data_IF_403869194122
#
_entry.id   IF_403869194122
#
_cell.length_a   1.000
_cell.length_b   1.000
_cell.length_c   1.000
_cell.angle_alpha   90.00
_cell.angle_beta   90.00
_cell.angle_gamma   90.00
#
_symmetry.space_group_name_H-M   'P 1'
#
loop_
_entity.id
_entity.type
_entity.pdbx_description
1 polymer ?
#
# COMPACT_ATOMS: atom_id res chain seq x y z
N UNK A 1 9.90 30.01 16.63
CA UNK A 1 8.91 28.73 17.46
C UNK A 1 8.53 27.28 16.78
N UNK A 2 7.77 28.06 15.87
CA UNK A 2 7.36 27.17 14.95
C UNK A 2 7.81 26.31 14.14
N UNK A 3 9.07 26.45 13.71
CA UNK A 3 10.69 25.57 13.55
C UNK A 3 11.49 24.75 14.52
N UNK A 4 11.22 25.06 15.49
CA UNK A 4 11.58 24.02 16.81
C UNK A 4 10.29 22.98 17.32
N UNK A 5 9.00 23.42 17.26
CA UNK A 5 7.75 22.41 17.09
C UNK A 5 7.53 21.44 16.17
N UNK A 6 7.99 22.10 14.92
CA UNK A 6 8.13 21.04 14.04
C UNK A 6 9.42 19.96 13.68
N UNK A 7 10.62 20.28 14.40
CA UNK A 7 11.76 19.45 14.34
C UNK A 7 11.63 19.09 15.31
N UNK A 8 11.13 19.27 16.83
CA UNK A 8 10.67 18.53 18.13
C UNK A 8 9.14 17.46 17.86
N UNK A 9 8.43 17.64 16.90
CA UNK A 9 7.48 16.80 16.23
C UNK A 9 7.87 15.86 15.52
N UNK A 10 8.72 16.05 14.55
CA UNK A 10 9.55 15.25 13.66
C UNK A 10 9.93 13.61 14.23
N UNK A 11 11.20 14.46 15.66
CA UNK A 11 11.94 13.68 16.31
C UNK A 11 11.43 12.77 17.26
N UNK A 12 9.88 13.40 17.35
CA UNK A 12 9.19 12.42 18.45
C UNK A 12 8.18 11.54 17.35
N UNK A 13 7.88 11.70 16.59
CA UNK A 13 7.12 10.82 15.62
C UNK A 13 8.56 9.46 14.76
N UNK A 14 9.75 10.14 14.81
CA UNK A 14 11.03 9.39 14.66
C UNK A 14 11.39 8.39 15.69
N UNK A 15 11.34 8.79 16.82
CA UNK A 15 11.58 8.35 17.75
C UNK A 15 10.50 6.92 18.39
N UNK A 16 8.97 7.46 17.58
CA UNK A 16 8.02 6.54 17.52
C UNK A 16 7.65 5.52 16.93
N UNK A 17 8.29 5.74 15.63
CA UNK A 17 8.19 4.97 14.83
C UNK A 17 9.66 3.78 14.93
N UNK A 18 10.68 4.60 15.19
CA UNK A 18 11.35 3.60 15.51
C UNK A 18 11.06 2.14 16.60
N UNK A 19 10.45 3.02 17.87
CA UNK A 19 10.17 1.95 18.73
C UNK A 19 9.09 1.34 18.73
N UNK A 20 8.37 1.35 18.01
CA UNK A 20 7.00 0.74 17.11
C UNK A 20 7.44 -0.34 16.31
N UNK A 21 8.51 -0.11 14.97
CA UNK A 21 9.01 -1.26 14.23
C UNK A 21 9.78 -2.07 15.06
N UNK A 22 10.69 -1.57 15.14
CA UNK A 22 12.34 -2.15 16.16
C UNK A 22 12.01 -2.64 17.15
N UNK A 23 11.22 -1.92 18.38
CA UNK A 23 11.12 -2.48 19.43
C UNK A 23 10.54 -3.77 20.15
N UNK A 24 10.33 -4.64 18.77
CA UNK A 24 10.30 -5.39 18.80
C UNK A 24 10.97 -6.85 19.20
N UNK A 25 12.59 -6.36 18.14
CA UNK A 25 13.53 -6.91 18.08
C UNK A 25 13.90 -7.79 18.87
N UNK A 26 14.42 -9.43 18.86
CA UNK A 26 14.61 -9.97 19.98
C UNK A 26 15.79 -9.23 20.99
N UNK A 27 16.94 -8.79 20.59
CA UNK A 27 17.97 -7.90 21.48
C UNK A 27 17.05 -7.04 22.59
N UNK A 28 16.04 -6.28 21.94
CA UNK A 28 15.24 -6.00 22.88
C UNK A 28 14.63 -6.86 24.08
N UNK A 29 14.49 -7.94 24.52
CA UNK A 29 13.55 -8.73 24.90
C UNK A 29 14.20 -8.08 26.32
N UNK A 30 12.75 -8.19 27.37
CA UNK A 30 13.01 -7.25 28.32
C UNK A 30 13.74 -6.20 29.11
N UNK A 31 14.01 -5.15 27.77
CA UNK A 31 14.56 -4.22 27.99
C UNK A 31 13.31 -3.24 28.21
N UNK A 32 13.47 -1.84 28.81
CA UNK A 32 12.92 -0.53 29.01
C UNK A 32 12.05 -0.45 27.70
N UNK A 33 13.03 -0.46 26.38
CA UNK A 33 12.45 -0.27 24.85
C UNK A 33 11.26 -1.03 25.28
N UNK A 34 11.08 -2.38 24.83
CA UNK A 34 10.10 -3.11 24.94
C UNK A 34 8.94 -2.99 25.82
N UNK A 35 9.13 -2.88 26.92
CA UNK A 35 8.21 -2.47 28.01
C UNK A 35 7.81 -1.06 27.30
N UNK A 36 8.36 0.02 26.82
CA UNK A 36 7.65 1.22 26.24
C UNK A 36 7.18 0.75 25.23
N UNK A 37 7.61 -0.20 23.95
CA UNK A 37 6.88 -0.49 23.28
C UNK A 37 5.48 -0.86 23.71
N UNK A 38 5.41 -2.21 24.79
CA UNK A 38 4.36 -2.55 24.81
C UNK A 38 3.27 -1.55 25.49
N UNK A 39 4.00 -0.66 26.02
CA UNK A 39 2.88 0.50 27.14
C UNK A 39 2.02 1.13 25.61
N UNK A 40 2.79 1.42 24.81
CA UNK A 40 2.75 2.12 23.86
C UNK A 40 1.51 1.59 22.86
N UNK A 41 1.72 0.48 22.75
CA UNK A 41 0.59 -0.41 21.88
C UNK A 41 -0.55 -0.37 23.21
N UNK A 42 -0.40 -0.80 24.21
CA UNK A 42 -1.61 -0.72 24.94
C UNK A 42 -2.41 0.56 24.91
N UNK A 43 -1.56 2.01 24.98
CA UNK A 43 -1.67 2.72 24.65
C UNK A 43 -2.75 3.16 23.62
N UNK A 44 -2.18 2.51 22.53
CA UNK A 44 -2.74 2.84 20.94
C UNK A 44 -4.27 1.95 21.05
N UNK A 45 -3.76 1.03 21.61
CA UNK A 45 -5.00 -0.04 21.69
C UNK A 45 -6.83 0.45 22.61
N UNK A 46 -6.01 0.73 23.81
CA UNK A 46 -7.37 1.89 24.39
C UNK A 46 -8.06 3.20 23.57
N UNK A 47 -6.62 3.57 22.74
CA UNK A 47 -7.44 4.64 22.05
C UNK A 47 -8.22 4.12 20.68
N UNK A 48 -7.89 3.02 20.48
CA UNK A 48 -8.47 2.49 19.12
C UNK A 48 -9.81 1.66 19.65
N UNK A 49 -9.85 1.17 20.87
CA UNK A 49 -11.06 0.67 21.52
C UNK A 49 -12.26 2.07 21.72
N UNK A 50 -11.91 2.86 22.61
CA UNK A 50 -12.34 3.96 22.47
C UNK A 50 -12.86 4.93 21.55
N UNK A 51 -12.23 4.77 19.93
CA UNK A 51 -12.49 5.35 19.42
C UNK A 51 -13.86 4.17 18.46
N UNK A 52 -13.78 3.10 18.25
CA UNK A 52 -14.67 1.98 17.74
C UNK A 52 -15.93 2.30 18.74
N UNK A 53 -16.15 2.61 20.20
CA UNK A 53 -16.90 3.09 20.87
C UNK A 53 -17.61 4.36 20.48
N UNK A 54 -17.14 5.34 20.12
CA UNK A 54 -17.57 6.89 19.58
C UNK A 54 -17.93 6.37 18.06
N UNK A 55 -16.83 5.21 17.04
CA UNK A 55 -17.84 5.19 16.07
C UNK A 55 -18.82 4.56 15.60
N UNK A 56 -19.43 3.33 16.95
CA UNK A 56 -20.16 2.71 17.04
C UNK A 56 -21.37 3.52 17.51
N UNK A 57 -21.30 4.61 18.07
CA UNK A 57 -22.31 5.59 18.41
C UNK A 57 -22.23 6.63 17.38
N UNK A 58 -21.97 6.52 16.73
CA UNK A 58 -21.74 7.59 15.43
C UNK A 58 -22.32 6.96 14.25
N UNK A 59 -22.58 5.46 13.88
CA UNK A 59 -23.26 4.43 13.07
C UNK A 59 -22.02 4.70 11.41
N UNK A 60 -20.41 4.83 12.45
CA UNK A 60 -19.36 5.09 11.12
C UNK A 60 -19.27 6.30 10.63
N UNK A 61 -20.18 7.08 10.91
CA UNK A 61 -19.79 8.86 10.36
C UNK A 61 -18.94 9.56 10.90
N UNK A 62 -18.23 9.09 12.20
CA UNK A 62 -17.14 10.09 12.30
C UNK A 62 -15.49 9.21 11.21
N UNK A 63 -15.90 7.92 11.52
CA UNK A 63 -14.66 7.03 10.75
C UNK A 63 -14.81 7.50 8.85
N UNK A 64 -15.83 7.70 8.69
CA UNK A 64 -16.13 8.68 7.19
C UNK A 64 -15.27 9.39 7.33
N UNK A 65 -15.91 10.59 8.30
CA UNK A 65 -15.04 12.08 8.54
C UNK A 65 -14.01 12.06 8.48
N UNK A 66 -12.98 10.89 9.21
CA UNK A 66 -11.70 11.27 9.63
C UNK A 66 -10.99 10.57 8.50
N UNK A 67 -11.66 9.58 7.57
CA UNK A 67 -10.95 9.27 6.65
C UNK A 67 -10.86 10.27 5.32
N UNK A 68 -11.43 11.11 5.41
CA UNK A 68 -11.16 12.58 4.50
C UNK A 68 -9.97 13.32 5.17
N UNK A 69 -9.32 13.43 6.23
CA UNK A 69 -8.41 14.19 7.24
C UNK A 69 -7.28 13.81 6.21
N UNK A 70 -6.35 12.62 5.59
CA UNK A 70 -5.59 12.59 4.86
C UNK A 70 -5.46 13.15 3.46
N UNK A 71 -6.30 12.64 2.72
CA UNK A 71 -6.57 13.23 1.46
C UNK A 71 -7.04 15.29 1.07
N UNK A 72 -8.16 15.61 1.99
CA UNK A 72 -7.45 17.16 2.12
C UNK A 72 -6.35 17.40 2.77
N UNK A 73 -6.01 17.09 3.94
CA UNK A 73 -4.56 17.64 4.19
C UNK A 73 -3.60 17.59 3.36
N UNK A 74 -3.52 16.79 2.37
CA UNK A 74 -2.48 16.43 1.10
C UNK A 74 -2.86 17.68 0.21
N UNK A 75 -4.22 17.82 -0.06
CA UNK A 75 -4.39 19.12 -1.24
C UNK A 75 -4.19 20.49 -0.98
N UNK A 76 -4.29 20.50 0.92
CA UNK A 76 -3.63 21.66 1.53
C UNK A 76 -2.17 21.86 0.98
N UNK A 77 -1.72 20.85 1.69
CA UNK A 77 0.06 21.13 1.56
C UNK A 77 0.23 21.15 0.33
N UNK A 78 -0.28 20.59 -0.96
CA UNK A 78 0.13 20.75 -2.14
C UNK A 78 -0.34 22.26 -2.58
N UNK A 79 -0.85 22.38 -2.15
CA UNK A 79 -1.92 24.00 -2.59
C UNK A 79 -0.78 25.24 -1.62
N UNK A 80 -0.33 24.71 -0.45
CA UNK A 80 0.54 25.61 0.04
C UNK A 80 2.31 25.46 -0.56
N UNK A 81 2.41 24.49 -0.83
CA UNK A 81 3.73 24.26 -1.47
C UNK A 81 4.05 25.30 -3.07
N UNK A 82 2.46 24.63 -4.06
CA UNK A 82 2.80 25.31 -5.08
C UNK A 82 2.99 27.07 -4.54
N UNK A 83 1.97 27.44 -3.72
CA UNK A 83 1.67 28.85 -3.83
C UNK A 83 3.22 29.39 -3.09
N UNK A 84 4.00 28.76 -2.59
CA UNK A 84 5.11 29.31 -2.08
C UNK A 84 6.31 29.12 -3.08
N UNK A 85 6.45 27.99 -3.56
CA UNK A 85 6.92 27.69 -4.94
C UNK A 85 6.67 28.98 -6.26
N UNK A 86 5.69 28.96 -6.22
CA UNK A 86 5.12 30.47 -7.20
C UNK A 86 5.98 31.68 -7.05
N UNK A 87 5.25 32.07 -5.31
CA UNK A 87 6.34 33.51 -4.90
C UNK A 87 7.37 33.57 -4.37
N UNK A 88 7.93 32.47 -3.80
CA UNK A 88 9.30 32.23 -3.69
C UNK A 88 10.64 32.09 -4.83
N UNK A 89 10.31 31.06 -4.86
CA UNK A 89 11.21 29.95 -5.90
C UNK A 89 11.27 30.60 -7.81
N UNK A 90 9.99 30.87 -7.94
CA UNK A 90 9.69 30.97 -9.58
C UNK A 90 10.58 32.21 -9.87
N UNK A 91 10.53 33.33 -8.75
CA UNK A 91 11.07 34.68 -9.54
C UNK A 91 12.73 34.30 -9.06
N UNK A 92 13.06 33.96 -8.69
CA UNK A 92 14.72 33.26 -8.73
C UNK A 92 15.42 32.67 -10.18
N UNK A 93 14.30 31.85 -10.41
CA UNK A 93 14.64 31.42 -12.14
C UNK A 93 14.29 32.62 -13.02
N UNK A 94 15.01 32.17 -14.05
CA UNK A 94 15.12 32.81 -15.81
C UNK A 94 14.02 31.76 -16.55
N UNK A 95 12.73 31.78 -16.38
CA UNK A 95 11.88 30.79 -16.96
C UNK A 95 11.83 31.37 -18.06
N UNK A 96 11.65 30.48 -19.29
CA UNK A 96 10.93 31.01 -20.82
C UNK A 96 9.62 30.57 -20.95
N UNK A 97 8.56 30.99 -21.67
CA UNK A 97 7.23 30.51 -21.54
C UNK A 97 6.83 29.17 -21.82
N UNK A 98 7.81 28.13 -22.34
CA UNK A 98 7.63 27.09 -22.53
C UNK A 98 8.04 26.21 -21.27
N UNK A 99 8.56 26.61 -20.63
CA UNK A 99 9.22 25.74 -19.06
C UNK A 99 8.15 26.73 -18.04
N UNK A 100 7.77 27.80 -17.98
CA UNK A 100 6.02 28.09 -17.40
C UNK A 100 5.22 27.24 -17.38
N UNK A 101 4.79 27.26 -19.16
CA UNK A 101 3.60 26.18 -19.28
C UNK A 101 3.76 24.58 -19.02
N UNK A 102 4.94 24.25 -18.90
CA UNK A 102 5.76 22.82 -18.22
C UNK A 102 5.25 22.94 -16.71
N UNK A 103 5.42 23.85 -15.90
CA UNK A 103 5.56 24.29 -14.58
C UNK A 103 3.89 24.07 -14.28
N UNK A 104 2.87 24.80 -15.08
CA UNK A 104 1.51 24.89 -14.85
C UNK A 104 1.12 23.71 -15.35
N UNK A 105 1.14 23.21 -15.85
CA UNK A 105 0.70 21.55 -16.59
C UNK A 105 0.90 20.31 -15.70
N UNK A 106 2.05 20.48 -15.08
CA UNK A 106 2.62 19.93 -14.02
C UNK A 106 2.35 19.96 -12.85
N UNK A 107 2.40 21.15 -12.12
CA UNK A 107 1.00 21.46 -11.24
C UNK A 107 -0.42 21.18 -11.34
N UNK A 108 -1.31 20.95 -12.35
CA UNK A 108 -2.54 20.52 -12.91
C UNK A 108 -2.19 19.34 -13.05
N UNK A 109 -1.35 18.57 -13.37
CA UNK A 109 -1.98 17.05 -13.32
C UNK A 109 -1.68 16.36 -12.18
N UNK A 110 -1.31 17.10 -10.84
CA UNK A 110 -1.51 16.46 -10.03
C UNK A 110 -2.54 16.92 -9.45
N UNK A 111 -3.10 17.85 -9.30
CA UNK A 111 -4.77 18.39 -9.18
C UNK A 111 -5.17 16.98 -9.75
N UNK A 112 -5.17 17.27 -11.23
CA UNK A 112 -6.42 16.18 -12.20
C UNK A 112 -6.40 14.76 -11.44
N UNK A 113 -4.97 14.22 -11.60
CA UNK A 113 -4.58 12.94 -11.01
C UNK A 113 -5.37 12.67 -9.53
N UNK A 114 -4.96 13.23 -8.80
CA UNK A 114 -5.57 13.02 -7.52
C UNK A 114 -6.89 13.00 -7.18
N UNK A 115 -7.93 14.22 -8.30
CA UNK A 115 -9.42 14.20 -8.12
C UNK A 115 -9.58 13.11 -8.91
N UNK A 116 -9.41 12.29 -10.03
CA UNK A 116 -9.34 11.53 -10.79
C UNK A 116 -9.48 10.16 -9.89
N UNK A 117 -8.18 10.10 -9.43
CA UNK A 117 -7.79 8.95 -8.18
C UNK A 117 -9.37 8.50 -7.14
N UNK A 118 -9.67 9.71 -6.28
CA UNK A 118 -10.46 10.00 -5.02
C UNK A 118 -11.66 9.56 -6.19
N UNK A 119 -12.38 10.02 -7.36
CA UNK A 119 -13.92 9.89 -7.46
C UNK A 119 -14.17 8.41 -8.97
N UNK A 120 -13.15 7.81 -8.91
CA UNK A 120 -12.88 7.03 -9.38
C UNK A 120 -13.31 5.66 -9.42
N UNK A 121 -14.10 4.79 -10.03
CA UNK A 121 -15.11 3.36 -9.36
C UNK A 121 -13.87 2.65 -9.42
N UNK A 122 -13.29 1.73 -8.32
CA UNK A 122 -12.53 0.76 -8.01
C UNK A 122 -12.86 -0.40 -8.82
N UNK A 123 -14.12 -0.48 -8.81
CA UNK A 123 -14.86 -1.77 -9.72
C UNK A 123 -15.10 -2.61 -8.68
N UNK A 124 -16.35 -1.95 -7.80
CA UNK A 124 -17.47 -2.37 -6.88
C UNK A 124 -17.91 -3.95 -7.84
N UNK A 125 -18.19 -4.65 -7.30
CA UNK A 125 -18.67 -5.72 -7.54
C UNK A 125 -20.31 -5.76 -7.63
N UNK A 126 -21.00 -5.66 -8.82
CA UNK A 126 -21.86 -5.68 -9.76
C UNK A 126 -22.43 -6.63 -10.25
N UNK A 127 -24.01 -7.27 -10.04
CA UNK A 127 -24.32 -8.67 -10.73
C UNK A 127 -24.06 -8.37 -12.22
N UNK A 128 -23.60 -7.48 -13.08
CA UNK A 128 -23.45 -7.06 -14.58
C UNK A 128 -21.46 -6.85 -14.53
N UNK A 129 -20.80 -6.85 -13.78
CA UNK A 129 -19.41 -7.09 -13.72
C UNK A 129 -19.04 -8.31 -13.25
N UNK A 130 -19.91 -9.33 -12.69
CA UNK A 130 -19.19 -10.42 -12.19
C UNK A 130 -20.03 -11.26 -13.95
N UNK A 131 -21.14 -10.66 -14.68
CA UNK A 131 -21.17 -12.04 -16.04
C UNK A 131 -19.83 -12.03 -17.20
N UNK A 132 -19.29 -12.79 -17.12
CA UNK A 132 -17.81 -12.59 -17.89
C UNK A 132 -16.52 -12.02 -17.33
N UNK A 133 -16.85 -12.38 -15.66
CA UNK A 133 -15.11 -12.21 -14.81
C UNK A 133 -14.49 -13.55 -14.89
N UNK A 134 -13.39 -13.28 -15.23
CA UNK A 134 -12.25 -14.25 -15.73
C UNK A 134 -11.63 -15.28 -15.21
N UNK A 135 -11.60 -14.64 -13.88
CA UNK A 135 -10.70 -15.48 -12.59
C UNK A 135 -11.62 -16.35 -12.25
N UNK A 136 -11.14 -17.64 -11.95
CA UNK A 136 -12.02 -18.58 -10.74
C UNK A 136 -10.69 -19.14 -9.57
N UNK A 137 -11.31 -19.61 -8.60
CA UNK A 137 -11.12 -19.71 -7.59
C UNK A 137 -9.88 -21.23 -7.62
N UNK A 138 -8.67 -20.93 -7.38
CA UNK A 138 -7.90 -22.00 -7.56
C UNK A 138 -7.31 -22.87 -6.28
N UNK A 139 -8.77 -22.62 -5.53
CA UNK A 139 -8.56 -23.94 -4.38
C UNK A 139 -6.83 -23.32 -3.47
N UNK A 140 -6.06 -22.51 -3.25
CA UNK A 140 -5.02 -22.07 -2.78
C UNK A 140 -5.10 -20.76 -2.37
N UNK A 141 -5.10 -19.84 -2.64
CA UNK A 141 -5.31 -18.27 -2.13
C UNK A 141 -6.58 -17.66 -2.33
N UNK A 142 -7.49 -18.53 -3.07
CA UNK A 142 -8.75 -18.01 -3.84
C UNK A 142 -9.74 -19.14 -3.78
N UNK A 143 -10.40 -19.81 -2.87
CA UNK A 143 -11.38 -20.65 -2.62
C UNK A 143 -12.61 -20.07 -3.45
N UNK A 144 -13.88 -21.94 -3.53
CA UNK A 144 -15.09 -21.26 -4.18
C UNK A 144 -15.95 -20.98 -2.81
N UNK A 145 -17.14 -20.42 -3.06
CA UNK A 145 -18.17 -20.09 -2.25
C UNK A 145 -17.77 -19.00 -0.54
N UNK A 146 -16.64 -18.67 -1.46
CA UNK A 146 -16.18 -17.61 0.27
C UNK A 146 -17.69 -16.07 -0.12
N UNK A 147 -18.21 -16.52 0.94
CA UNK A 147 -19.05 -15.32 1.24
C UNK A 147 -18.62 -14.34 1.83
N UNK A 148 -19.69 -13.20 1.28
CA UNK A 148 -19.23 -11.50 2.11
C UNK A 148 -20.18 -11.45 3.04
N UNK A 149 -20.69 -11.73 4.69
CA UNK A 149 -21.92 -11.62 5.10
C UNK A 149 -22.23 -9.94 5.22
N UNK A 150 -21.53 -9.15 4.79
CA UNK A 150 -21.52 -7.78 5.01
C UNK A 150 -22.37 -7.12 3.26
N UNK A 151 -21.55 -7.44 2.57
CA UNK A 151 -22.30 -7.48 0.96
C UNK A 151 -23.18 -8.28 0.60
N UNK A 152 -23.42 -9.29 1.33
CA UNK A 152 -24.48 -10.42 1.15
C UNK A 152 -24.60 -11.23 -0.02
N UNK A 153 -23.20 -11.17 -0.51
CA UNK A 153 -22.44 -11.74 -1.73
C UNK A 153 -21.50 -13.40 -1.89
N UNK A 154 -21.29 -14.16 -3.00
CA UNK A 154 -19.87 -14.59 -3.07
C UNK A 154 -19.07 -13.65 -3.80
N UNK A 155 -17.56 -13.93 -3.16
CA UNK A 155 -16.47 -13.12 -3.29
C UNK A 155 -16.26 -14.10 -4.66
N UNK A 156 -15.36 -13.61 -5.51
CA UNK A 156 -14.99 -14.09 -6.42
C UNK A 156 -13.76 -13.96 -6.38
N UNK A 157 -12.93 -15.28 -7.59
CA UNK A 157 -11.57 -14.93 -7.42
C UNK A 157 -10.53 -13.58 -7.42
N UNK A 158 -9.88 -13.16 -6.57
CA UNK A 158 -9.25 -11.83 -6.56
C UNK A 158 -9.99 -10.47 -5.96
N UNK A 159 -11.03 -10.94 -5.32
CA UNK A 159 -12.15 -9.59 -4.83
C UNK A 159 -11.48 -9.50 -3.32
N UNK A 160 -12.08 -8.26 -2.88
CA UNK A 160 -11.75 -8.48 -1.11
C UNK A 160 -12.72 -7.58 -0.94
N UNK A 161 -13.25 -7.78 0.38
CA UNK A 161 -14.23 -6.84 0.93
C UNK A 161 -12.92 -6.46 1.72
N UNK A 162 -13.55 -4.29 1.54
CA UNK A 162 -12.89 -3.04 1.62
C UNK A 162 -13.60 -2.90 2.97
N UNK A 163 -13.08 -3.34 4.68
CA UNK A 163 -13.94 -2.29 5.61
C UNK A 163 -14.25 -1.20 6.05
N UNK A 164 -12.98 -0.48 5.55
CA UNK A 164 -13.32 1.08 5.30
C UNK A 164 -14.36 1.65 4.01
N UNK A 165 -14.47 0.67 3.07
CA UNK A 165 -15.44 1.61 2.36
C UNK A 165 -16.71 0.75 1.99
N UNK A 166 -16.92 -0.43 2.84
CA UNK A 166 -17.98 -1.57 2.93
C UNK A 166 -18.68 -2.18 1.67
N UNK A 167 -17.56 -2.15 1.19
CA UNK A 167 -17.89 -2.70 -0.38
C UNK A 167 -17.18 -4.00 -0.37
N UNK A 168 -17.54 -4.83 -1.42
CA UNK A 168 -16.27 -5.97 -2.05
C UNK A 168 -15.76 -4.98 -3.62
N UNK A 169 -14.28 -5.24 -4.09
CA UNK A 169 -14.12 -4.61 -4.98
C UNK A 169 -13.30 -5.93 -6.19
N UNK A 170 -13.36 -5.77 -7.32
CA UNK A 170 -13.21 -7.04 -8.36
C UNK A 170 -11.14 -6.75 -8.12
N UNK A 171 -10.48 -7.42 -8.53
CA UNK A 171 -9.30 -7.38 -8.61
C UNK A 171 -8.59 -6.06 -7.42
N UNK A 172 -9.11 -6.61 -6.30
CA UNK A 172 -8.70 -5.68 -4.90
C UNK A 172 -6.99 -5.53 -4.84
N UNK A 173 -6.62 -3.97 -4.78
CA UNK A 173 -4.78 -3.80 -4.75
C UNK A 173 -4.55 -3.69 -3.40
N UNK A 174 -5.28 -2.32 -2.75
CA UNK A 174 -5.50 -1.95 -1.37
C UNK A 174 -6.42 -1.11 -1.66
N UNK A 175 -6.43 -0.21 0.21
CA UNK A 175 -7.17 0.94 0.39
C UNK A 175 -6.20 1.55 0.53
N UNK A 176 -6.30 2.73 -0.61
CA UNK A 176 -5.37 3.83 -0.15
C UNK A 176 -5.83 5.25 0.53
N UNK A 177 -5.00 5.27 1.49
CA UNK A 177 -5.61 6.73 2.76
C UNK A 177 -5.40 8.25 1.78
N UNK A 178 -4.52 8.14 1.05
CA UNK A 178 -4.29 9.30 0.29
C UNK A 178 -5.08 10.03 -0.49
N UNK A 179 -6.01 8.65 -0.58
CA UNK A 179 -7.00 9.39 -2.17
C UNK A 179 -8.59 8.65 -1.21
N UNK A 180 -8.41 8.28 -0.80
CA UNK A 180 -9.41 7.77 0.91
C UNK A 180 -10.59 6.72 -0.32
N UNK A 181 -10.05 5.96 -1.01
CA UNK A 181 -10.53 5.14 -2.17
C UNK A 181 -10.14 3.98 -2.27
N UNK A 182 -10.45 2.90 -2.60
CA UNK A 182 -10.09 1.87 -3.05
C UNK A 182 -9.00 1.52 -4.23
N UNK A 183 -8.30 1.32 -4.35
CA UNK A 183 -7.59 0.62 -5.70
C UNK A 183 -7.98 -0.76 -6.46
N UNK A 184 -8.41 -0.63 -7.23
CA UNK A 184 -8.91 -2.36 -8.04
C UNK A 184 -9.15 -2.02 -9.03
N UNK A 185 -9.39 -3.17 -10.12
CA UNK A 185 -9.95 -3.15 -11.27
C UNK A 185 -10.25 -2.06 -12.56
N UNK A 186 -10.72 -0.78 -11.61
CA UNK A 186 -11.01 0.03 -12.81
C UNK A 186 -10.61 1.14 -12.46
N UNK A 187 -9.33 1.58 -11.53
CA UNK A 187 -9.17 2.79 -10.93
C UNK A 187 -7.69 2.31 -10.88
N UNK A 188 -6.78 1.72 -10.98
CA UNK A 188 -5.63 1.24 -11.40
C UNK A 188 -4.61 2.08 -12.54
N UNK A 189 -5.35 2.55 -13.33
CA UNK A 189 -4.64 3.37 -14.38
C UNK A 189 -4.53 5.03 -13.74
N UNK A 190 -5.66 5.31 -12.53
CA UNK A 190 -5.88 6.42 -11.88
C UNK A 190 -5.13 6.80 -11.15
N UNK A 191 -4.58 5.63 -10.23
CA UNK A 191 -4.01 5.51 -9.52
C UNK A 191 -2.14 5.52 -10.22
N UNK A 192 -2.12 4.71 -10.75
CA UNK A 192 -0.55 4.90 -11.64
C UNK A 192 -0.09 6.58 -11.83
N UNK A 193 -1.79 6.90 -12.58
CA UNK A 193 -1.39 8.57 -13.01
C UNK A 193 -0.83 9.23 -12.25
N UNK A 194 -1.85 9.12 -10.75
CA UNK A 194 -1.09 10.08 -9.75
C UNK A 194 0.19 9.99 -9.25
N UNK A 195 0.58 8.76 -9.15
CA UNK A 195 2.12 8.62 -8.65
C UNK A 195 3.07 8.93 -9.54
N UNK A 196 2.91 9.27 -10.98
CA UNK A 196 3.56 9.78 -12.03
C UNK A 196 3.50 11.09 -11.81
N UNK A 197 2.65 11.22 -11.79
CA UNK A 197 2.01 13.41 -11.83
C UNK A 197 3.31 13.49 -10.31
N UNK A 198 3.05 13.00 -9.57
CA UNK A 198 3.59 13.17 -8.30
C UNK A 198 5.18 13.13 -8.46
N UNK A 199 5.50 12.51 -9.19
CA UNK A 199 6.98 11.81 -9.22
C UNK A 199 7.51 13.08 -9.99
N UNK A 200 6.69 13.43 -11.23
CA UNK A 200 6.98 14.49 -12.04
C UNK A 200 7.11 15.76 -11.11
N UNK A 201 6.42 15.97 -10.34
CA UNK A 201 6.20 17.26 -9.61
C UNK A 201 7.73 17.50 -8.81
N UNK A 202 8.08 15.88 -7.81
CA UNK A 202 8.71 16.06 -7.27
C UNK A 202 10.24 16.13 -7.85
N UNK A 203 10.22 15.55 -8.73
CA UNK A 203 11.54 15.08 -9.51
C UNK A 203 11.88 16.79 -10.39
N UNK A 204 11.00 16.88 -10.99
CA UNK A 204 10.90 18.54 -11.61
C UNK A 204 11.40 19.94 -10.73
N UNK A 205 10.48 19.73 -9.58
CA UNK A 205 10.58 20.95 -8.70
C UNK A 205 11.83 20.50 -8.06
N UNK A 206 12.73 19.36 -8.07
CA UNK A 206 13.61 19.62 -7.32
C UNK A 206 15.06 19.84 -7.71
N UNK A 207 14.82 19.78 -9.16
CA UNK A 207 15.76 20.54 -10.10
C UNK A 207 15.65 21.77 -10.73
N UNK A 208 14.34 22.49 -10.59
CA UNK A 208 14.25 23.49 -10.48
C UNK A 208 14.66 25.02 -9.11
N UNK A 209 14.50 23.74 -8.24
CA UNK A 209 14.21 24.45 -6.44
C UNK A 209 16.56 24.75 -6.41
N UNK A 210 16.59 23.66 -6.88
CA UNK A 210 18.57 23.19 -6.89
C UNK A 210 18.92 24.25 -7.99
N UNK A 211 18.41 24.74 -8.67
CA UNK A 211 19.42 25.17 -9.80
C UNK A 211 18.66 26.80 -9.52
N UNK A 212 17.39 27.30 -8.77
CA UNK A 212 17.26 28.57 -8.06
C UNK A 212 18.14 29.21 -7.25
N UNK A 213 18.82 27.77 -6.26
CA UNK A 213 19.96 28.35 -5.67
C UNK A 213 21.43 27.90 -5.72
N UNK A 214 21.35 27.62 -7.23
CA UNK A 214 22.95 26.97 -7.25
C UNK A 214 23.95 28.55 -7.48
N UNK A 215 23.21 29.66 -7.91
CA UNK A 215 24.57 30.66 -7.35
C UNK A 215 24.90 31.10 -6.14
N UNK A 216 23.88 30.87 -5.51
CA UNK A 216 24.11 31.30 -4.18
C UNK A 216 25.31 30.30 -3.53
N UNK A 217 24.82 29.17 -3.50
CA UNK A 217 25.46 27.64 -3.30
C UNK A 217 26.49 27.50 -3.89
N UNK A 218 27.11 28.25 -4.85
CA UNK A 218 28.63 28.23 -5.33
C UNK A 218 29.24 29.44 -4.64
N UNK A 219 28.89 30.56 -4.52
CA UNK A 219 29.38 31.72 -3.59
C UNK A 219 29.49 31.25 -2.21
N UNK A 220 28.44 30.63 -1.77
CA UNK A 220 28.89 30.68 0.01
C UNK A 220 29.42 29.09 0.19
N UNK A 221 29.85 28.27 -0.30
CA UNK A 221 30.30 26.87 -0.67
C UNK A 221 29.73 26.19 0.34
N UNK A 222 28.14 26.39 0.62
CA UNK A 222 27.56 25.39 1.06
C UNK A 222 25.98 25.46 1.07
N UNK A 223 25.19 24.62 1.13
CA UNK A 223 23.98 24.46 0.80
C UNK A 223 23.29 25.05 2.00
N UNK A 224 23.96 24.32 3.34
CA UNK A 224 23.59 24.77 4.66
C UNK A 224 23.39 26.03 5.28
N UNK A 225 24.18 27.01 4.72
CA UNK A 225 24.88 28.24 5.01
C UNK A 225 23.68 29.37 4.01
N UNK A 226 23.02 28.95 2.69
CA UNK A 226 22.25 29.68 1.65
C UNK A 226 21.03 29.50 2.73
N UNK A 227 20.47 28.04 3.09
CA UNK A 227 18.96 27.86 4.04
C UNK A 227 19.62 28.50 4.91
N UNK A 228 20.31 28.85 6.02
CA UNK A 228 20.16 29.40 7.41
C UNK A 228 20.41 31.01 7.48
N UNK A 229 21.44 31.72 6.35
CA UNK A 229 21.84 32.70 6.50
C UNK A 229 21.50 33.58 5.51
N UNK A 230 21.01 33.37 4.69
CA UNK A 230 20.28 34.76 3.60
C UNK A 230 18.85 35.35 3.34
N UNK A 231 18.02 35.01 2.55
CA UNK A 231 16.99 35.37 2.64
C UNK A 231 15.75 34.20 3.07
N UNK A 232 14.74 34.59 2.94
CA UNK A 232 13.76 33.67 3.33
C UNK A 232 13.07 33.21 2.10
N UNK A 233 12.97 33.56 0.53
CA UNK A 233 13.32 32.75 -0.45
C UNK A 233 14.09 31.72 -0.45
N UNK A 234 15.49 31.62 -0.61
CA UNK A 234 16.56 30.79 -0.26
C UNK A 234 15.74 29.42 0.66
N UNK A 235 15.83 30.18 1.89
CA UNK A 235 15.20 28.84 3.29
C UNK A 235 14.16 28.45 2.71
N UNK A 236 13.03 28.68 2.75
CA UNK A 236 12.09 27.97 1.48
C UNK A 236 12.35 27.45 0.47
N UNK A 237 13.17 27.71 -0.64
CA UNK A 237 13.61 27.20 -1.30
C UNK A 237 14.61 25.66 -1.28
N UNK A 238 15.43 25.70 -0.54
CA UNK A 238 15.95 24.78 0.20
C UNK A 238 15.74 24.00 1.22
N UNK A 239 14.50 23.94 1.48
CA UNK A 239 13.52 23.29 2.37
C UNK A 239 12.61 22.03 0.78
N UNK A 240 12.54 23.10 0.04
CA UNK A 240 11.53 21.90 -0.91
C UNK A 240 12.91 21.08 -1.31
N UNK A 241 14.39 21.61 -1.80
CA UNK A 241 14.98 21.08 -2.16
C UNK A 241 14.88 19.54 -1.27
N UNK A 242 15.49 19.45 0.00
CA UNK A 242 15.35 18.51 0.85
C UNK A 242 13.94 17.63 0.89
N UNK A 243 13.25 18.13 1.21
CA UNK A 243 11.61 17.86 0.69
C UNK A 243 11.60 16.72 -0.56
N UNK A 244 11.65 17.07 -1.60
CA UNK A 244 11.60 16.92 -3.10
C UNK A 244 12.77 15.68 -3.46
N UNK A 245 13.90 16.06 -2.74
CA UNK A 245 14.89 14.76 -2.72
C UNK A 245 14.58 13.20 -1.86
N UNK A 246 13.66 13.46 -0.79
CA UNK A 246 13.63 12.68 0.22
C UNK A 246 11.79 12.20 -0.69
N UNK A 247 11.03 13.00 -1.03
CA UNK A 247 9.73 12.17 -1.31
C UNK A 247 9.73 11.64 -2.64
N UNK A 248 11.19 11.65 -3.73
CA UNK A 248 10.97 11.27 -4.79
C UNK A 248 11.28 10.19 -4.80
N UNK A 249 12.10 9.56 -4.20
CA UNK A 249 12.81 8.68 -3.93
C UNK A 249 11.64 7.78 -3.14
N UNK A 250 11.28 8.03 -2.39
CA UNK A 250 9.82 7.33 -1.98
C UNK A 250 8.88 6.69 -2.37
N UNK A 251 8.46 7.88 -3.76
CA UNK A 251 7.66 7.98 -4.44
C UNK A 251 8.15 7.06 -5.87
N UNK A 252 9.15 6.79 -5.86
CA UNK A 252 9.81 5.96 -7.07
C UNK A 252 9.44 4.51 -6.73
N UNK A 253 10.31 4.32 -5.31
CA UNK A 253 10.21 3.05 -4.68
C UNK A 253 8.41 2.16 -4.65
N UNK A 254 7.70 3.01 -4.71
CA UNK A 254 6.18 2.52 -4.33
C UNK A 254 5.62 2.29 -6.06
N UNK A 255 6.38 3.36 -6.43
CA UNK A 255 5.95 3.03 -8.31
C UNK A 255 6.69 1.49 -8.92
N UNK A 256 7.92 1.61 -8.38
CA UNK A 256 8.40 0.76 -8.58
C UNK A 256 7.72 -1.39 -8.24
N UNK A 257 7.86 -0.94 -7.20
CA UNK A 257 6.65 -2.13 -6.62
C UNK A 257 5.39 -2.32 -7.18
N UNK A 258 4.41 -1.22 -7.19
CA UNK A 258 3.46 -1.50 -8.43
C UNK A 258 3.78 -2.01 -9.63
N UNK A 259 4.93 -2.06 -10.16
CA UNK A 259 5.61 -2.50 -11.76
C UNK A 259 5.92 -3.94 -11.19
N UNK A 260 6.62 -4.22 -10.05
CA UNK A 260 7.11 -5.44 -9.87
C UNK A 260 5.75 -6.59 -9.25
N UNK A 261 4.95 -6.11 -8.48
CA UNK A 261 3.21 -6.50 -8.72
C UNK A 261 2.99 -6.86 -10.19
N UNK A 262 3.10 -5.91 -10.98
CA UNK A 262 2.21 -6.10 -12.83
C UNK A 262 3.23 -7.81 -12.84
N UNK A 263 4.83 -7.32 -13.10
CA UNK A 263 5.34 -8.29 -13.40
C UNK A 263 4.93 -9.85 -13.30
N UNK A 264 4.68 -9.69 -11.41
CA UNK A 264 4.62 -11.08 -11.01
C UNK A 264 3.37 -11.54 -11.62
N UNK A 265 2.03 -10.47 -11.57
CA UNK A 265 0.58 -10.82 -11.85
C UNK A 265 0.08 -10.94 -10.93
N UNK A 266 0.55 -10.75 -9.47
CA UNK A 266 -0.51 -10.31 -8.29
C UNK A 266 -0.91 -9.12 -8.00
N UNK A 267 -1.74 -9.06 -7.69
CA UNK A 267 -2.08 -7.49 -6.39
C UNK A 267 -1.37 -7.27 -4.79
N UNK A 268 -1.13 -5.84 -4.85
CA UNK A 268 -0.66 -6.15 -2.75
C UNK A 268 -1.34 -7.35 -2.13
N UNK A 269 -2.71 -7.01 -2.33
CA UNK A 269 -3.54 -7.58 -1.40
C UNK A 269 -3.46 -9.21 -1.52
N UNK A 270 -2.86 -10.03 -3.00
CA UNK A 270 -2.43 -11.03 -3.03
C UNK A 270 -1.06 -11.47 -2.39
N UNK A 271 -0.28 -10.53 -2.54
CA UNK A 271 0.88 -11.08 -2.24
C UNK A 271 0.78 -11.45 -0.77
N UNK A 272 0.61 -10.74 0.18
CA UNK A 272 0.21 -10.95 1.98
C UNK A 272 -0.74 -12.58 1.25
N UNK A 273 -1.44 -12.87 0.71
CA UNK A 273 -1.53 -14.92 0.59
C UNK A 273 -0.47 -15.42 -0.01
N UNK A 274 0.13 -15.02 -0.80
CA UNK A 274 1.54 -16.22 -1.43
C UNK A 274 1.83 -15.68 -0.50
N UNK A 275 2.26 -14.82 1.05
CA UNK A 275 3.31 -14.94 1.68
C UNK A 275 3.12 -16.17 2.39
N UNK A 276 1.86 -16.14 2.86
CA UNK A 276 1.28 -17.31 3.89
C UNK A 276 1.21 -19.14 3.61
N UNK A 277 1.00 -18.68 1.80
CA UNK A 277 1.71 -19.89 0.90
C UNK A 277 3.38 -20.28 1.65
N UNK A 278 3.72 -19.13 0.97
CA UNK A 278 5.65 -19.30 1.43
C UNK A 278 5.86 -20.07 2.61
N UNK A 279 5.18 -19.50 3.99
CA UNK A 279 5.33 -19.67 4.74
C UNK A 279 4.57 -21.15 4.92
N UNK A 280 4.02 -21.81 4.86
CA UNK A 280 3.74 -23.33 5.09
C UNK A 280 4.59 -24.29 4.14
N UNK A 281 5.56 -23.88 2.85
CA UNK A 281 6.29 -24.24 2.27
C UNK A 281 7.66 -24.24 3.08
N UNK A 282 7.60 -23.17 3.76
CA UNK A 282 9.38 -23.04 4.52
C UNK A 282 9.43 -23.98 6.17
N UNK A 283 8.16 -24.49 6.45
CA UNK A 283 7.84 -25.51 7.63
C UNK A 283 7.93 -26.95 7.14
N UNK A 284 7.51 -27.01 5.25
CA UNK A 284 7.22 -28.54 4.50
C UNK A 284 5.90 -29.12 5.32
N UNK A 285 5.50 -28.28 4.85
CA UNK A 285 3.48 -28.71 6.21
C UNK A 285 2.82 -28.29 4.50
N UNK A 286 2.89 -27.56 3.30
CA UNK A 286 2.27 -27.80 2.56
C UNK A 286 2.36 -28.79 1.35
N UNK A 287 1.44 -29.97 1.04
CA UNK A 287 0.93 -31.36 0.13
C UNK A 287 0.14 -30.81 -1.34
N UNK A 288 0.75 -31.17 -2.13
CA UNK A 288 -0.07 -31.61 -3.61
C UNK A 288 -1.05 -32.97 -3.09
N UNK A 289 -2.05 -32.70 -3.13
CA UNK A 289 -2.89 -34.37 -3.26
C UNK A 289 -3.33 -34.58 -4.86
N UNK A 290 -3.08 -35.67 -4.97
CA UNK A 290 -3.90 -36.66 -6.46
C UNK A 290 -4.76 -37.79 -5.50
N UNK A 291 -5.99 -38.31 -6.42
CA UNK A 291 -6.60 -37.36 -6.83
C UNK A 291 -7.17 -35.91 -5.70
N UNK A 292 -7.40 -34.60 -6.56
CA UNK A 292 -8.15 -33.70 -5.62
C UNK A 292 -9.30 -34.08 -4.50
N UNK A 293 -9.26 -33.70 -3.47
CA UNK A 293 -10.21 -33.95 -2.38
C UNK A 293 -11.62 -32.62 -2.41
N UNK A 294 -12.80 -33.02 -2.92
CA UNK A 294 -13.55 -31.65 -3.46
C UNK A 294 -13.35 -30.50 -3.89
N UNK A 295 -12.54 -30.44 -5.15
CA UNK A 295 -12.08 -29.73 -6.26
C UNK A 295 -10.52 -28.89 -5.47
N UNK A 296 -10.01 -29.58 -3.67
CA UNK A 296 -8.88 -28.71 -3.61
C UNK A 296 -7.17 -29.99 -3.96
N UNK A 297 -6.40 -29.03 -4.11
CA UNK A 297 -5.54 -29.80 -5.25
C UNK A 297 -4.41 -29.85 -3.72
N UNK A 298 -4.39 -29.12 -2.81
CA UNK A 298 -3.64 -28.98 -1.77
C UNK A 298 -3.97 -29.02 -0.51
N UNK A 299 -3.16 -29.44 0.32
CA UNK A 299 -3.52 -30.11 2.05
C UNK A 299 -2.57 -29.11 2.49
N UNK A 300 -2.60 -29.04 3.61
CA UNK A 300 -1.82 -28.80 5.33
C UNK A 300 -1.45 -29.89 5.72
N UNK A 301 -0.37 -30.05 6.11
CA UNK A 301 -0.25 -31.14 6.98
C UNK A 301 -0.30 -30.77 8.73
N UNK A 302 -1.11 -31.32 9.34
CA UNK A 302 -1.36 -31.09 10.78
C UNK A 302 -0.83 -31.92 11.64
N UNK A 303 -0.89 -32.04 12.70
CA UNK A 303 -1.29 -33.27 13.99
C UNK A 303 -2.45 -32.56 14.71
N UNK A 304 -3.44 -34.23 14.73
CA UNK A 304 -4.59 -34.54 15.92
C UNK A 304 -4.25 -35.36 16.30
N UNK A 305 -4.38 -35.26 17.77
CA UNK A 305 -4.30 -36.07 18.91
C UNK A 305 -2.91 -36.55 19.04
N UNK A 306 -2.00 -36.18 18.09
CA UNK A 306 -0.61 -37.07 18.29
C UNK A 306 -0.31 -37.53 17.37
N UNK A 307 -1.63 -37.88 15.98
CA UNK A 307 -1.63 -38.56 14.83
C UNK A 307 -1.46 -37.25 13.33
N UNK A 308 -0.30 -37.42 12.52
CA UNK A 308 -0.49 -36.81 11.12
C UNK A 308 -1.61 -37.12 10.84
N UNK A 309 -2.10 -35.89 10.23
CA UNK A 309 -3.48 -35.39 9.53
C UNK A 309 -3.60 -34.65 8.36
N UNK A 310 -3.81 -34.24 7.20
CA UNK A 310 -3.91 -33.66 6.76
C UNK A 310 -5.34 -32.95 5.96
N UNK A 311 -5.76 -31.37 6.39
CA UNK A 311 -6.09 -30.65 6.76
C UNK A 311 -6.61 -29.23 5.50
N UNK A 312 -8.45 -29.09 5.13
CA UNK A 312 -7.86 -28.02 4.22
C UNK A 312 -7.54 -27.05 4.76
N UNK A 313 -6.84 -26.00 3.61
CA UNK A 313 -6.76 -24.56 3.80
C UNK A 313 -7.91 -23.80 3.77
N UNK A 314 -9.52 -24.15 3.62
CA UNK A 314 -10.34 -23.46 3.38
C UNK A 314 -10.69 -23.31 4.51
N UNK A 315 -10.60 -24.52 5.36
CA UNK A 315 -11.36 -24.43 6.74
C UNK A 315 -11.24 -25.05 7.72
N UNK A 316 -9.85 -25.47 7.54
CA UNK A 316 -9.04 -26.67 8.64
C UNK A 316 -9.78 -27.66 9.18
N UNK A 317 -10.64 -28.33 7.99
CA UNK A 317 -11.30 -29.76 8.31
C UNK A 317 -10.71 -30.89 8.22
N UNK A 318 -9.87 -31.55 8.65
CA UNK A 318 -9.47 -33.39 8.36
C UNK A 318 -10.12 -33.77 7.29
N UNK A 319 -9.32 -33.62 6.10
CA UNK A 319 -9.30 -34.45 4.69
C UNK A 319 -8.93 -35.87 4.66
N UNK A 320 -8.25 -35.72 5.45
CA UNK A 320 -6.91 -36.80 5.30
C UNK A 320 -6.71 -37.23 6.49
N UNK A 321 -6.52 -39.06 6.86
CA UNK A 321 -6.18 -39.67 7.95
C UNK A 321 -5.63 -40.80 7.94
N UNK A 322 -4.90 -41.63 8.77
CA UNK A 322 -4.44 -42.87 8.73
C UNK A 322 -5.35 -43.87 8.31
N UNK A 323 -7.00 -43.48 7.83
CA UNK A 323 -7.41 -44.55 7.61
C UNK A 323 -7.47 -44.82 6.08
N UNK A 324 -7.45 -43.16 5.56
CA UNK A 324 -7.72 -42.95 4.19
C UNK A 324 -6.65 -42.45 3.23
N UNK A 325 -5.49 -42.38 4.00
CA UNK A 325 -3.79 -41.57 3.74
C UNK A 325 -3.72 -42.55 2.09
N UNK A 326 -3.51 -43.91 2.14
CA UNK A 326 -3.36 -44.88 1.09
C UNK A 326 -4.26 -44.67 -0.12
N UNK A 327 -5.29 -43.95 0.19
CA UNK A 327 -5.96 -43.75 -1.09
C UNK A 327 -5.51 -42.31 -2.32
N UNK A 328 -4.52 -41.91 -1.62
CA UNK A 328 -4.05 -40.51 -1.92
C UNK A 328 -2.61 -40.61 -2.57
N UNK A 329 -2.04 -39.96 -3.43
CA UNK A 329 -0.81 -39.69 -3.69
C UNK A 329 -0.34 -38.42 -2.81
N UNK A 330 0.54 -37.84 -1.99
CA UNK A 330 1.06 -37.01 -1.34
C UNK A 330 2.29 -36.08 -1.61
N UNK A 331 2.71 -34.97 -2.16
CA UNK A 331 3.79 -34.86 -2.79
C UNK A 331 3.88 -33.31 -2.11
N UNK A 332 4.70 -33.31 -1.65
CA UNK A 332 5.34 -31.66 -0.89
C UNK A 332 5.65 -30.66 -1.61
N UNK A 333 5.39 -29.85 -1.37
CA UNK A 333 5.39 -28.60 -2.41
C UNK A 333 6.74 -27.96 -1.38
N UNK A 334 7.95 -27.90 -2.62
CA UNK A 334 9.23 -27.36 -1.78
C UNK A 334 9.19 -25.44 -2.24
N UNK A 335 8.40 -25.36 -3.51
CA UNK A 335 8.96 -24.05 -4.13
C UNK A 335 7.54 -22.81 -4.51
N UNK A 336 7.02 -21.98 -4.41
CA UNK A 336 6.57 -21.59 -5.04
C UNK A 336 6.63 -21.47 -6.54
N UNK A 337 7.48 -20.89 -6.62
CA UNK A 337 7.89 -20.84 -8.60
C UNK A 337 7.99 -22.11 -9.09
N UNK A 338 7.90 -23.01 -8.61
CA UNK A 338 8.49 -24.43 -9.42
C UNK A 338 7.44 -25.38 -9.37
N UNK A 339 6.89 -25.62 -8.46
CA UNK A 339 5.95 -26.49 -7.67
C UNK A 339 4.56 -25.80 -8.01
N UNK A 340 3.98 -24.73 -7.74
CA UNK A 340 3.26 -24.12 -7.83
C UNK A 340 2.66 -22.98 -8.98
N UNK A 341 1.83 -23.65 -9.78
CA UNK A 341 1.10 -22.94 -11.25
C UNK A 341 0.11 -21.74 -10.59
N UNK A 342 1.12 -20.37 -10.71
CA UNK A 342 0.13 -19.17 -10.93
C UNK A 342 -0.72 -19.02 -11.38
N UNK A 343 -1.67 -19.17 -11.90
CA UNK A 343 -2.77 -19.29 -13.06
C UNK A 343 -3.73 -18.03 -13.32
N UNK A 344 -3.04 -16.83 -12.16
CA UNK A 344 -3.42 -15.43 -12.41
C UNK A 344 -2.18 -14.84 -13.20
N UNK A 345 -0.97 -15.08 -13.20
CA UNK A 345 0.08 -14.54 -13.83
C UNK A 345 -0.32 -15.11 -15.54
N UNK A 346 -0.19 -14.03 -16.48
CA UNK A 346 -0.02 -14.37 -17.63
C UNK A 346 0.77 -13.53 -18.71
N UNK A 347 1.54 -13.35 -18.10
CA UNK A 347 2.83 -12.74 -18.24
C UNK A 347 2.75 -10.87 -18.31
N UNK A 348 3.83 -10.33 -18.08
CA UNK A 348 3.89 -8.79 -17.84
C UNK A 348 3.14 -8.06 -18.40
N UNK A 349 3.00 -8.47 -20.20
CA UNK A 349 1.96 -7.40 -20.99
C UNK A 349 0.55 -7.30 -20.97
N UNK A 350 0.63 -9.18 -20.19
CA UNK A 350 -1.55 -9.33 -19.82
C UNK A 350 -1.66 -8.72 -18.98
N UNK A 351 -0.93 -9.11 -17.78
CA UNK A 351 -0.86 -7.85 -16.29
C UNK A 351 -0.90 -6.77 -16.99
N UNK A 352 0.04 -5.85 -17.10
CA UNK A 352 -0.24 -4.60 -17.38
C UNK A 352 -1.47 -4.37 -17.91
N UNK A 353 -2.12 -4.92 -19.29
CA UNK A 353 -3.18 -4.96 -20.10
C UNK A 353 -4.41 -4.88 -18.80
N UNK A 354 -4.44 -5.75 -18.38
CA UNK A 354 -5.40 -6.12 -17.00
C UNK A 354 -5.26 -4.74 -15.97
N UNK A 355 -4.53 -3.88 -15.95
CA UNK A 355 -4.39 -2.89 -14.82
C UNK A 355 -4.86 -1.43 -15.38
N UNK A 356 -4.75 -1.28 -16.84
CA UNK A 356 -5.07 -0.10 -17.65
C UNK A 356 -6.01 -0.07 -18.56
#
# INVERSE_FOLDING_TARGET
MIFKVIIGSIAISFALTILLVFGDSPSFRNTPVQKARIQLLKATSKISQLYEVIDSKSNGRLLNYLAWVVPVGYLIVVSVCFQQFLQKTLPMLLTNLFQLGYILISMMAVFASTIACIFSDPGQITQENLKGYPYHPNQLIFFKNKFCHTCQAVKPARSKHCSTCGHCYLLYDHHCVWVNNCIGLRNYKWFMLFLFANINMLAYGDVLCYAALSPQIKSLKGMWQVITKTTDANKVTGIFVILCSIFVVIAIMFTALQFRYIYLGVTTNELDKWSEIEHLISYGILFKVDPPINDEPYVEKASYNGRVVYISLKDEKVLIDANNESQFTLTPVESVQEDIDNIYDRGFWQNLKERF
#
